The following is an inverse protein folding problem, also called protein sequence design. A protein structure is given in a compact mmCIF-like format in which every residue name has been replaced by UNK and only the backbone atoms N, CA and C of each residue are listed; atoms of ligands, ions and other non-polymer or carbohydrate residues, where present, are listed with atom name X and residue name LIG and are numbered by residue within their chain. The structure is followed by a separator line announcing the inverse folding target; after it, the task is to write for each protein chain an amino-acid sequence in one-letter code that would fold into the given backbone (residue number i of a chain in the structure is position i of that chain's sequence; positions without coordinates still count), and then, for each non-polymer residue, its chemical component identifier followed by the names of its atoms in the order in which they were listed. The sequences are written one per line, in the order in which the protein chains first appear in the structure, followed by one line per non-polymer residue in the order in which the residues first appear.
data_IF_577416770232
#
_entry.id   IF_577416770232
#
_cell.length_a   1.000
_cell.length_b   1.000
_cell.length_c   1.000
_cell.angle_alpha   90.00
_cell.angle_beta   90.00
_cell.angle_gamma   90.00
#
_symmetry.space_group_name_H-M   'P 1'
#
loop_
_entity.id
_entity.type
_entity.pdbx_description
1 polymer ?
#
# COMPACT_ATOMS: atom_id res chain seq x y z
N UNK A 1 -29.20 26.70 -23.70
CA UNK A 1 -29.66 25.88 -22.36
C UNK A 1 -27.87 25.66 -22.04
N UNK A 2 -27.92 25.86 -19.87
CA UNK A 2 -27.35 25.79 -18.86
C UNK A 2 -26.80 24.33 -19.14
N UNK A 3 -25.57 23.90 -19.46
CA UNK A 3 -24.49 22.97 -19.14
C UNK A 3 -24.24 23.02 -17.57
N UNK A 4 -25.25 22.71 -16.67
CA UNK A 4 -24.87 22.34 -15.35
C UNK A 4 -23.99 21.34 -15.33
N UNK A 5 -22.73 21.39 -14.96
CA UNK A 5 -21.89 20.28 -14.91
C UNK A 5 -21.96 19.75 -13.92
N UNK A 6 -22.61 18.46 -13.64
CA UNK A 6 -22.81 17.92 -12.12
C UNK A 6 -21.21 17.85 -11.86
N UNK A 7 -20.57 18.53 -10.78
CA UNK A 7 -19.75 17.60 -10.13
C UNK A 7 -19.58 17.04 -9.34
N UNK A 8 -19.44 15.81 -10.08
CA UNK A 8 -19.38 14.97 -9.77
C UNK A 8 -18.05 14.74 -8.67
N UNK A 9 -18.48 14.71 -7.41
CA UNK A 9 -17.01 14.17 -6.06
C UNK A 9 -17.20 12.43 -6.02
N UNK A 10 -15.81 11.87 -6.71
CA UNK A 10 -15.17 10.81 -6.40
C UNK A 10 -15.14 11.22 -5.28
N UNK A 11 -15.47 10.19 -3.96
CA UNK A 11 -15.04 9.93 -2.85
C UNK A 11 -14.44 8.26 -2.89
N UNK A 12 -13.54 8.31 -2.66
CA UNK A 12 -12.67 7.13 -2.11
C UNK A 12 -12.79 6.98 -0.48
N UNK A 13 -13.00 6.03 0.15
CA UNK A 13 -13.41 5.93 1.37
C UNK A 13 -13.05 4.34 2.10
N UNK A 14 -12.70 4.48 3.36
CA UNK A 14 -11.79 2.65 3.83
C UNK A 14 -12.98 2.26 4.25
N UNK A 15 -13.47 1.22 3.77
CA UNK A 15 -14.87 0.44 4.10
C UNK A 15 -14.27 -0.58 5.28
N UNK A 16 -14.99 -1.38 6.13
CA UNK A 16 -15.11 -2.34 7.10
C UNK A 16 -13.78 -1.84 8.17
N UNK A 17 -14.13 -0.89 8.82
CA UNK A 17 -13.53 -0.36 10.03
C UNK A 17 -13.86 -0.87 11.07
N UNK A 18 -15.37 -0.99 10.99
CA UNK A 18 -16.26 -2.21 12.24
C UNK A 18 -15.72 -2.97 12.38
N UNK A 19 -14.76 -3.47 11.54
CA UNK A 19 -14.33 -4.80 11.93
C UNK A 19 -12.71 -5.13 12.21
N UNK A 20 -12.27 -3.91 12.71
CA UNK A 20 -11.18 -3.92 12.65
C UNK A 20 -10.77 -4.17 14.70
N UNK A 21 -9.65 -4.62 14.90
CA UNK A 21 -9.39 -5.05 16.64
C UNK A 21 -8.86 -3.87 17.20
N UNK A 22 -8.88 -3.18 18.46
CA UNK A 22 -7.82 -2.66 19.28
C UNK A 22 -6.75 -3.25 19.19
N UNK A 23 -5.69 -2.17 19.02
CA UNK A 23 -4.17 -2.70 18.75
C UNK A 23 -3.75 -3.54 19.93
N UNK A 24 -4.46 -3.20 21.25
CA UNK A 24 -4.01 -3.83 22.84
C UNK A 24 -4.80 -5.01 22.68
N UNK A 25 -5.22 -5.70 21.35
CA UNK A 25 -6.08 -7.09 21.67
C UNK A 25 -5.25 -8.06 21.59
N UNK A 26 -4.94 -8.96 22.75
CA UNK A 26 -4.04 -10.23 22.71
C UNK A 26 -3.97 -10.75 21.51
N UNK A 27 -3.30 -10.96 20.70
CA UNK A 27 -2.91 -11.18 19.23
C UNK A 27 -3.18 -13.02 19.19
N UNK A 28 -4.32 -13.47 19.43
CA UNK A 28 -5.12 -15.20 19.76
C UNK A 28 -5.04 -15.97 18.78
N UNK A 29 -5.11 -15.66 17.69
CA UNK A 29 -5.08 -16.61 16.27
C UNK A 29 -4.52 -15.66 15.20
N UNK A 30 -3.41 -16.66 14.57
CA UNK A 30 -2.94 -16.15 13.37
C UNK A 30 -3.33 -16.00 12.75
N UNK A 31 -4.32 -15.76 12.10
CA UNK A 31 -5.26 -15.90 10.32
C UNK A 31 -4.53 -16.76 9.26
N UNK A 32 -4.68 -17.25 8.10
CA UNK A 32 -4.39 -17.31 6.87
C UNK A 32 -3.99 -16.04 6.67
N UNK A 33 -1.78 -16.49 6.27
CA UNK A 33 -1.23 -15.59 5.89
C UNK A 33 -1.56 -14.95 4.15
N UNK A 34 -1.87 -14.00 4.03
CA UNK A 34 -2.49 -13.04 2.76
C UNK A 34 -1.21 -12.84 1.84
N UNK A 35 -1.26 -11.97 0.55
CA UNK A 35 -0.28 -11.26 0.22
C UNK A 35 -0.09 -9.55 0.82
N UNK A 36 -1.52 -9.37 1.31
CA UNK A 36 -1.93 -8.14 2.12
C UNK A 36 -0.98 -8.03 3.56
N UNK A 37 -0.53 -9.58 4.12
CA UNK A 37 0.09 -9.55 5.46
C UNK A 37 1.15 -9.54 5.57
N UNK A 38 1.49 -8.27 6.44
CA UNK A 38 3.09 -7.76 6.59
C UNK A 38 3.80 -9.28 7.27
N UNK A 39 4.94 -8.82 6.90
CA UNK A 39 5.99 -10.30 7.47
C UNK A 39 6.23 -10.04 8.87
N UNK A 40 6.10 -9.20 9.34
CA UNK A 40 6.36 -9.11 11.10
C UNK A 40 5.02 -10.00 11.55
N UNK A 41 3.89 -9.88 11.34
CA UNK A 41 2.57 -10.44 11.00
C UNK A 41 2.31 -11.91 11.26
N UNK A 42 3.29 -12.15 9.73
CA UNK A 42 3.56 -13.47 9.30
C UNK A 42 4.20 -14.01 10.22
N UNK A 43 5.37 -13.69 10.53
CA UNK A 43 6.30 -14.45 11.36
C UNK A 43 5.56 -14.72 13.47
N UNK A 44 4.33 -13.88 13.19
CA UNK A 44 3.95 -14.46 14.58
C UNK A 44 3.84 -13.50 15.80
N UNK A 45 4.22 -12.16 15.06
CA UNK A 45 4.71 -10.80 15.90
C UNK A 45 3.19 -10.18 16.83
N UNK A 46 2.67 -9.36 17.34
CA UNK A 46 1.50 -8.73 17.86
C UNK A 46 1.58 -7.82 16.28
N UNK A 47 0.16 -7.74 15.66
CA UNK A 47 -0.15 -6.81 15.18
C UNK A 47 0.06 -5.37 15.30
N UNK A 48 0.55 -4.30 14.34
CA UNK A 48 0.16 -2.64 14.92
C UNK A 48 0.31 -2.32 13.63
N UNK A 49 -0.02 -0.84 14.14
CA UNK A 49 -1.07 -0.04 12.82
C UNK A 49 0.21 0.12 11.83
N UNK A 50 1.75 -0.50 11.71
CA UNK A 50 3.02 -0.51 10.97
C UNK A 50 2.24 -1.85 9.73
N UNK A 51 1.86 -2.63 10.56
CA UNK A 51 1.13 -4.10 9.33
C UNK A 51 0.04 -3.54 8.47
N UNK A 52 -0.78 -2.11 8.89
CA UNK A 52 -1.73 -1.27 7.86
C UNK A 52 -0.54 -0.73 6.80
N UNK A 53 0.32 0.05 7.42
CA UNK A 53 0.73 0.70 6.31
C UNK A 53 2.03 -0.56 4.93
N UNK A 54 2.29 -1.55 5.70
CA UNK A 54 3.23 -2.62 4.70
C UNK A 54 1.58 -3.13 3.84
N UNK A 55 0.63 -3.42 4.74
CA UNK A 55 -0.32 -3.92 3.77
C UNK A 55 -0.68 -3.22 2.88
N UNK A 56 -0.55 -1.87 2.33
CA UNK A 56 -0.87 -0.43 1.86
C UNK A 56 0.11 -0.69 0.71
N UNK A 57 1.34 -0.71 1.25
CA UNK A 57 2.67 -0.94 0.33
C UNK A 57 2.80 -2.20 -0.64
N UNK A 58 2.03 -3.26 -0.10
CA UNK A 58 1.73 -4.60 -0.76
C UNK A 58 0.56 -4.26 -2.08
N UNK A 59 -0.39 -3.40 -1.69
CA UNK A 59 -1.85 -3.39 -2.22
C UNK A 59 -1.16 -2.67 -3.82
N UNK A 60 -0.17 -1.98 -3.34
CA UNK A 60 0.13 -1.07 -4.90
C UNK A 60 1.06 -1.41 -5.91
N UNK A 61 1.75 -2.66 -5.50
CA UNK A 61 2.33 -3.57 -6.96
C UNK A 61 2.18 -4.08 -7.77
N UNK A 62 0.63 -4.83 -7.18
CA UNK A 62 -0.31 -5.17 -8.33
C UNK A 62 -1.03 -4.05 -9.28
N UNK A 63 -1.17 -2.66 -8.93
CA UNK A 63 -1.33 -1.65 -9.28
C UNK A 63 -0.89 -1.22 -10.62
N UNK A 64 0.59 -1.94 -10.37
CA UNK A 64 1.94 -1.68 -11.34
C UNK A 64 1.64 -2.33 -12.36
N UNK A 65 1.31 -3.88 -12.27
CA UNK A 65 1.48 -5.08 -12.91
C UNK A 65 2.35 -5.83 -12.55
N UNK A 66 2.93 -5.07 -10.77
CA UNK A 66 4.02 -6.29 -9.80
C UNK A 66 3.06 -7.27 -8.44
N UNK A 67 3.33 -8.16 -9.13
CA UNK A 67 3.29 -9.45 -8.27
C UNK A 67 4.58 -10.09 -7.64
N UNK A 68 4.77 -9.48 -6.45
CA UNK A 68 5.73 -10.33 -5.58
C UNK A 68 5.92 -11.80 -4.79
N UNK A 69 4.39 -11.50 -4.62
CA UNK A 69 3.94 -13.02 -3.46
C UNK A 69 3.39 -13.62 -4.14
N UNK A 70 3.67 -13.55 -5.08
CA UNK A 70 2.46 -15.06 -6.25
C UNK A 70 4.00 -16.14 -6.08
N UNK A 71 3.81 -16.98 -6.11
CA UNK A 71 4.21 -18.17 -5.93
C UNK A 71 3.64 -19.46 -6.21
N UNK A 72 3.84 -20.29 -6.98
CA UNK A 72 3.56 -22.11 -6.73
C UNK A 72 4.49 -23.07 -6.02
N UNK A 73 5.55 -22.52 -5.75
CA UNK A 73 6.40 -23.50 -5.32
C UNK A 73 7.09 -22.79 -3.65
N UNK A 74 6.87 -21.66 -3.56
CA UNK A 74 7.26 -21.32 -2.25
C UNK A 74 5.89 -20.82 -1.22
N UNK A 75 6.04 -20.83 0.29
CA UNK A 75 5.02 -20.69 1.01
C UNK A 75 4.55 -18.52 0.96
N UNK A 76 3.40 -17.76 1.34
CA UNK A 76 3.97 -16.46 1.75
C UNK A 76 4.62 -15.88 2.37
N UNK A 77 5.14 -16.68 3.46
CA UNK A 77 6.12 -16.11 4.36
C UNK A 77 7.01 -15.97 3.20
N UNK A 78 8.14 -17.23 2.95
CA UNK A 78 8.71 -17.34 2.00
C UNK A 78 9.33 -16.19 0.86
N UNK A 79 8.05 -15.75 0.28
CA UNK A 79 7.50 -15.06 -0.83
C UNK A 79 8.82 -13.69 -0.29
N UNK A 80 7.62 -13.36 1.09
CA UNK A 80 7.82 -11.68 1.57
C UNK A 80 9.35 -11.85 2.24
N UNK A 81 10.07 -13.11 2.81
CA UNK A 81 10.88 -12.94 3.00
C UNK A 81 12.29 -12.75 1.78
N UNK A 82 11.64 -13.51 0.66
CA UNK A 82 12.62 -13.02 -0.49
C UNK A 82 12.27 -11.72 -0.71
N UNK A 83 11.31 -11.38 -1.13
CA UNK A 83 10.77 -9.51 -1.09
C UNK A 83 11.77 -8.86 -0.32
N UNK A 84 11.58 -8.83 0.97
CA UNK A 84 12.58 -8.30 1.97
C UNK A 84 13.87 -8.45 1.82
N UNK A 85 14.46 -9.17 1.14
CA UNK A 85 15.96 -9.32 1.20
C UNK A 85 16.77 -8.49 0.16
N UNK A 86 15.58 -8.26 -0.96
CA UNK A 86 16.09 -6.98 -2.05
C UNK A 86 14.41 -6.76 -3.00
N UNK A 87 14.35 -5.59 -2.34
CA UNK A 87 12.71 -5.23 -2.46
C UNK A 87 12.96 -4.57 -3.98
N UNK A 88 13.31 -3.79 -4.05
CA UNK A 88 14.24 -2.61 -5.49
C UNK A 88 14.22 -3.72 -6.64
N UNK A 89 14.62 -5.37 -6.62
CA UNK A 89 15.04 -5.89 -7.68
C UNK A 89 13.44 -6.53 -7.99
N UNK A 90 12.84 -6.79 -7.47
CA UNK A 90 11.29 -6.69 -8.08
C UNK A 90 10.55 -5.18 -8.79
N UNK A 91 10.86 -4.33 -8.48
CA UNK A 91 10.84 -3.10 -9.37
C UNK A 91 11.68 -2.92 -10.26
N UNK A 92 11.66 -3.62 -11.47
CA UNK A 92 13.03 -3.37 -11.97
C UNK A 92 12.67 -1.81 -13.33
N UNK A 93 11.46 -1.10 -12.98
CA UNK A 93 11.53 0.10 -13.78
C UNK A 93 11.46 1.10 -13.04
N UNK A 94 12.40 2.27 -12.90
CA UNK A 94 12.79 3.17 -12.01
C UNK A 94 11.23 4.38 -11.49
N UNK A 95 10.15 4.49 -12.32
CA UNK A 95 8.79 5.19 -11.91
C UNK A 95 8.21 4.04 -11.10
N UNK A 96 8.48 3.14 -10.76
CA UNK A 96 7.47 1.95 -9.92
C UNK A 96 8.34 1.86 -8.81
N UNK A 97 9.86 2.03 -8.59
CA UNK A 97 10.73 1.90 -7.22
C UNK A 97 10.88 2.91 -6.20
N UNK A 98 9.31 3.47 -5.97
CA UNK A 98 9.13 4.64 -5.05
C UNK A 98 8.27 3.65 -4.23
N UNK A 99 7.84 2.75 -4.82
CA UNK A 99 7.24 1.82 -3.85
C UNK A 99 7.81 0.76 -3.33
N UNK A 100 8.77 0.26 -3.59
CA UNK A 100 9.46 -0.70 -2.61
C UNK A 100 10.16 0.63 -1.97
N UNK A 101 10.77 1.52 -1.97
CA UNK A 101 11.36 2.48 -1.05
C UNK A 101 10.51 3.07 0.04
N UNK A 102 9.13 2.78 -0.31
CA UNK A 102 7.93 2.87 0.58
C UNK A 102 7.70 2.10 1.44
N UNK A 103 8.12 1.07 0.72
CA UNK A 103 8.00 -0.56 1.92
C UNK A 103 8.97 -0.44 2.75
N UNK A 104 10.18 -0.34 2.05
CA UNK A 104 11.05 -0.16 3.68
C UNK A 104 11.81 0.93 3.61
N UNK A 105 10.88 2.18 4.09
CA UNK A 105 10.66 2.95 4.66
C UNK A 105 9.90 2.81 5.92
N UNK A 106 8.32 2.20 5.55
CA UNK A 106 7.45 1.50 6.64
C UNK A 106 8.52 0.79 7.28
N UNK A 107 9.04 -0.26 7.05
CA UNK A 107 9.67 -1.39 7.72
C UNK A 107 10.87 -0.59 8.80
N UNK A 108 11.46 0.64 8.29
CA UNK A 108 12.55 1.39 9.03
C UNK A 108 11.62 2.03 10.58
N UNK A 109 10.49 2.13 10.04
CA UNK A 109 9.71 3.30 10.66
C UNK A 109 9.20 2.76 11.67
N UNK A 110 9.15 1.29 11.60
CA UNK A 110 8.61 0.61 12.78
C UNK A 110 9.31 0.15 13.77
N UNK A 111 10.62 0.60 13.70
CA UNK A 111 12.02 0.45 14.70
C UNK A 111 12.34 1.58 15.34
N UNK A 112 12.70 3.11 13.93
CA UNK A 112 12.41 4.42 14.74
C UNK A 112 11.48 5.17 15.11
N UNK A 113 9.91 4.76 14.51
CA UNK A 113 8.69 5.59 14.58
C UNK A 113 8.16 6.03 13.61
N UNK A 114 7.30 6.75 13.97
CA UNK A 114 6.34 6.84 12.92
C UNK A 114 6.76 8.68 12.25
N UNK A 115 6.84 9.15 10.76
CA UNK A 115 6.94 10.04 9.99
C UNK A 115 6.46 10.27 9.13
N UNK A 116 5.68 11.18 9.62
CA UNK A 116 4.42 11.71 7.95
C UNK A 116 5.65 12.60 7.32
N UNK A 117 6.44 13.54 7.80
CA UNK A 117 6.89 13.87 6.87
C UNK A 117 8.41 13.39 5.84
N UNK A 118 9.28 12.26 6.47
CA UNK A 118 9.53 11.29 5.40
C UNK A 118 8.67 10.42 4.44
N UNK A 119 7.56 10.32 4.74
CA UNK A 119 6.52 9.57 4.07
C UNK A 119 5.87 10.29 2.77
N UNK A 120 5.71 11.67 3.26
CA UNK A 120 5.14 13.01 2.33
C UNK A 120 6.61 13.52 1.65
N UNK A 121 7.90 13.32 2.03
CA UNK A 121 8.94 13.76 1.32
C UNK A 121 8.72 12.41 0.18
N UNK A 122 8.74 11.16 0.31
CA UNK A 122 8.66 10.40 -0.69
C UNK A 122 8.01 10.43 -1.61
N UNK A 123 6.26 10.62 -0.83
CA UNK A 123 5.71 11.10 -2.49
C UNK A 123 5.88 11.91 -3.30
N UNK A 124 6.02 13.10 -2.86
CA UNK A 124 6.74 13.93 -3.72
C UNK A 124 8.22 13.94 -4.61
N UNK A 125 8.67 12.92 -4.35
CA UNK A 125 10.17 12.44 -5.24
C UNK A 125 9.33 11.52 -6.02
N UNK A 126 8.40 10.70 -5.47
CA UNK A 126 8.17 9.71 -6.29
C UNK A 126 7.89 9.30 -8.22
N UNK A 127 6.96 10.36 -8.40
CA UNK A 127 6.62 10.82 -9.62
C UNK A 127 7.18 12.34 -9.85
N UNK A 128 7.75 12.51 -10.69
CA UNK A 128 7.87 14.18 -11.61
C UNK A 128 6.43 14.72 -11.90
N UNK A 129 6.30 16.01 -11.45
CA UNK A 129 5.43 17.00 -11.80
C UNK A 129 3.99 16.79 -10.93
N UNK A 130 4.05 15.66 -10.13
CA UNK A 130 2.88 15.08 -9.36
C UNK A 130 3.12 15.78 -8.16
N UNK A 131 1.58 16.50 -7.52
CA UNK A 131 1.87 17.03 -6.06
C UNK A 131 0.57 15.92 -5.19
N UNK A 132 0.95 14.88 -4.43
CA UNK A 132 0.36 14.57 -3.74
C UNK A 132 -1.04 14.87 -3.23
N UNK A 133 -1.02 16.07 -2.65
CA UNK A 133 -2.39 16.75 -2.04
C UNK A 133 -2.95 17.49 -3.01
N UNK A 134 -2.73 16.94 -4.53
CA UNK A 134 -3.95 17.66 -5.29
C UNK A 134 -4.76 17.20 -5.26
N UNK A 135 -6.29 17.66 -5.86
CA UNK A 135 -7.09 17.32 -5.94
C UNK A 135 -7.18 16.01 -7.29
N UNK A 136 -7.87 14.33 -6.84
CA UNK A 136 -7.60 13.57 -7.83
C UNK A 136 -8.66 14.03 -9.26
N UNK A 137 -8.24 14.21 -10.19
CA UNK A 137 -8.31 14.29 -11.77
C UNK A 137 -9.37 12.85 -12.07
N UNK A 138 -10.44 12.97 -12.72
CA UNK A 138 -10.92 11.64 -12.99
C UNK A 138 -11.84 12.22 -14.19
N UNK A 139 -12.44 11.59 -15.18
CA UNK A 139 -13.42 11.59 -15.94
C UNK A 139 -14.33 10.11 -16.08
N UNK A 140 -15.61 10.51 -16.11
CA UNK A 140 -16.72 9.25 -16.31
C UNK A 140 -17.09 8.76 -17.83
N UNK A 141 -16.33 8.14 -18.65
CA UNK A 141 -16.90 7.84 -19.96
C UNK A 141 -17.51 6.18 -20.20
N UNK A 142 -18.89 6.22 -20.93
CA UNK A 142 -19.37 5.15 -20.80
C UNK A 142 -19.76 4.25 -19.58
N UNK A 143 -20.49 5.26 -18.08
CA UNK A 143 -20.08 4.74 -17.18
C UNK A 143 -19.00 4.13 -15.96
N UNK A 144 -18.11 4.13 -17.00
CA UNK A 144 -16.58 4.19 -16.26
C UNK A 144 -15.93 5.00 -15.63
N UNK A 145 -15.19 4.69 -14.76
CA UNK A 145 -14.58 5.96 -13.95
C UNK A 145 -13.17 5.69 -14.53
N UNK A 146 -12.81 6.77 -14.77
CA UNK A 146 -11.33 6.61 -15.39
C UNK A 146 -10.31 7.86 -13.94
N UNK A 147 -9.58 7.50 -13.53
CA UNK A 147 -8.47 8.49 -12.77
C UNK A 147 -7.25 9.00 -13.97
N UNK A 148 -7.33 10.20 -13.74
CA UNK A 148 -6.09 10.89 -14.66
C UNK A 148 -4.81 11.37 -14.23
#
# INVERSE_FOLDING_TARGET
MDKSSIISNVVVTLIDFGRSIPESTPNNKLRKVLFQTSLSYARGNPYTRFDDFMSMGYLLGPSVGVHPFLSETRTAVQTKEDFHADPLSYFAKEETQWIASLIMLFERQREEGYSYDDISQLFHSAIPDIEPESSIEYEVLNGLLYIN
#
